data_IF_316584630870
#
_entry.id   IF_316584630870
#
_cell.length_a   1.000
_cell.length_b   1.000
_cell.length_c   1.000
_cell.angle_alpha   90.00
_cell.angle_beta   90.00
_cell.angle_gamma   90.00
#
_symmetry.space_group_name_H-M   'P 1'
#
loop_
_entity.id
_entity.type
_entity.pdbx_description
1 polymer ?
#
# COMPACT_ATOMS: atom_id res chain seq x y z
N UNK A 1 40.37 -24.05 14.98
CA UNK A 1 40.21 -25.03 14.65
C UNK A 1 40.92 -25.96 16.15
N UNK A 2 40.73 -26.76 16.87
CA UNK A 2 41.65 -26.93 17.84
C UNK A 2 42.72 -27.50 17.50
N UNK A 3 43.80 -27.96 18.41
CA UNK A 3 45.16 -28.37 18.29
C UNK A 3 44.79 -30.14 18.01
N UNK A 4 44.33 -30.44 18.23
CA UNK A 4 44.22 -32.08 17.68
C UNK A 4 44.02 -32.25 16.66
N UNK A 5 42.67 -31.46 16.13
CA UNK A 5 42.31 -31.26 15.12
C UNK A 5 43.21 -31.09 13.96
N UNK A 6 43.84 -29.91 14.40
CA UNK A 6 45.02 -29.07 13.26
C UNK A 6 45.87 -30.52 12.98
N UNK A 7 46.85 -31.36 13.65
CA UNK A 7 47.27 -32.34 13.54
C UNK A 7 46.94 -33.63 12.36
N UNK A 8 45.38 -33.54 12.76
CA UNK A 8 44.44 -34.23 11.34
C UNK A 8 44.43 -33.76 10.41
N UNK A 9 44.90 -32.77 10.12
CA UNK A 9 44.62 -31.15 8.96
C UNK A 9 45.85 -30.77 8.16
N UNK A 10 47.05 -31.43 9.03
CA UNK A 10 48.28 -31.46 8.24
C UNK A 10 48.78 -32.28 7.05
N UNK A 11 49.10 -31.26 5.96
CA UNK A 11 49.25 -31.35 5.05
C UNK A 11 48.10 -31.88 3.95
N UNK A 12 46.80 -31.18 4.70
CA UNK A 12 45.21 -31.20 3.99
C UNK A 12 45.03 -29.62 3.54
N UNK A 13 44.15 -29.63 2.82
CA UNK A 13 43.14 -28.13 2.31
C UNK A 13 42.65 -27.54 3.47
N UNK A 14 42.90 -26.25 3.62
CA UNK A 14 41.93 -25.58 4.84
C UNK A 14 41.83 -24.42 4.60
N UNK A 15 40.66 -23.68 4.90
CA UNK A 15 40.57 -22.62 4.55
C UNK A 15 41.34 -21.40 5.80
N UNK A 16 41.33 -20.56 6.03
CA UNK A 16 42.09 -19.66 6.23
C UNK A 16 42.14 -18.11 6.01
N UNK A 17 42.05 -17.31 7.12
CA UNK A 17 41.64 -15.54 7.16
C UNK A 17 42.69 -14.90 7.81
N UNK A 18 43.64 -14.15 6.67
CA UNK A 18 44.91 -13.53 7.37
C UNK A 18 44.01 -12.27 7.56
N UNK A 19 43.13 -11.68 7.20
CA UNK A 19 42.70 -10.57 7.36
C UNK A 19 41.11 -10.43 6.94
N UNK A 20 40.47 -9.13 7.43
CA UNK A 20 38.97 -8.67 7.29
C UNK A 20 38.25 -8.95 5.79
N UNK A 21 39.24 -9.14 4.40
CA UNK A 21 38.67 -8.47 3.45
C UNK A 21 38.93 -10.04 2.21
N UNK A 22 39.50 -11.24 2.76
CA UNK A 22 39.24 -12.33 1.67
C UNK A 22 39.59 -13.73 2.98
N UNK A 23 38.96 -14.67 2.32
CA UNK A 23 39.47 -15.85 2.65
C UNK A 23 40.16 -16.87 1.79
N UNK A 24 40.87 -17.47 2.33
CA UNK A 24 41.65 -18.38 1.51
C UNK A 24 41.76 -19.98 1.34
N UNK A 25 41.94 -20.71 0.16
CA UNK A 25 42.30 -21.73 0.56
C UNK A 25 43.83 -22.15 0.64
N UNK A 26 44.50 -23.24 1.63
CA UNK A 26 46.07 -23.26 1.29
C UNK A 26 45.82 -24.61 2.14
N UNK A 27 47.59 -25.22 2.05
CA UNK A 27 47.81 -26.14 2.57
C UNK A 27 48.41 -25.97 3.88
N UNK A 28 48.05 -26.83 5.06
CA UNK A 28 48.84 -26.53 6.48
C UNK A 28 49.72 -27.02 6.04
N UNK A 29 50.98 -26.95 6.25
CA UNK A 29 52.21 -27.39 6.25
C UNK A 29 52.65 -28.02 7.62
N UNK A 30 53.07 -26.44 8.29
CA UNK A 30 53.17 -26.93 9.35
C UNK A 30 52.78 -26.40 10.53
N UNK A 31 52.84 -26.62 11.96
CA UNK A 31 51.82 -26.53 12.73
C UNK A 31 52.78 -26.00 14.29
N UNK A 32 52.71 -25.09 15.04
CA UNK A 32 53.47 -24.66 16.07
C UNK A 32 52.60 -24.50 17.25
N UNK A 33 52.60 -25.31 18.19
CA UNK A 33 51.42 -25.24 19.68
C UNK A 33 53.25 -24.51 20.69
N UNK A 34 53.42 -23.61 21.05
CA UNK A 34 53.93 -23.05 21.93
C UNK A 34 53.25 -22.95 23.00
N UNK A 35 54.07 -23.34 24.55
CA UNK A 35 53.15 -23.56 25.64
C UNK A 35 52.24 -22.24 26.38
N UNK A 36 51.14 -22.73 26.54
CA UNK A 36 50.35 -21.56 27.15
C UNK A 36 49.68 -20.15 26.10
N UNK A 37 49.72 -20.67 24.80
CA UNK A 37 49.49 -19.70 23.53
C UNK A 37 48.63 -20.32 22.58
N UNK A 38 47.75 -19.72 22.10
CA UNK A 38 47.19 -19.58 20.90
C UNK A 38 48.67 -20.79 19.78
N UNK A 39 48.16 -21.81 19.26
CA UNK A 39 48.98 -22.72 18.00
C UNK A 39 48.99 -21.59 16.74
N UNK A 40 49.69 -21.37 15.88
CA UNK A 40 49.96 -21.21 14.73
C UNK A 40 50.21 -21.91 13.57
N UNK A 41 49.99 -21.89 12.38
CA UNK A 41 50.11 -22.52 11.33
C UNK A 41 50.86 -22.25 9.80
N UNK A 42 51.54 -22.59 9.68
CA UNK A 42 52.39 -22.06 8.40
C UNK A 42 51.29 -22.97 7.35
N UNK A 43 51.00 -21.86 6.50
CA UNK A 43 50.01 -22.41 5.39
C UNK A 43 50.63 -21.81 4.05
N UNK A 44 50.59 -22.94 3.14
CA UNK A 44 50.76 -22.30 1.51
C UNK A 44 49.43 -21.90 0.65
N UNK A 45 49.51 -20.98 0.30
CA UNK A 45 48.44 -20.37 -0.43
C UNK A 45 48.20 -21.33 -1.78
N UNK A 46 46.99 -21.61 -2.17
CA UNK A 46 46.64 -22.14 -2.91
C UNK A 46 45.43 -21.69 -3.93
N UNK A 47 44.65 -20.90 -3.52
CA UNK A 47 43.52 -19.91 -4.24
C UNK A 47 42.51 -19.01 -3.32
N UNK A 48 41.81 -18.52 -3.58
CA UNK A 48 40.89 -17.60 -2.71
C UNK A 48 39.48 -18.69 -2.79
N UNK A 49 39.06 -18.52 -1.24
CA UNK A 49 37.74 -18.97 -1.30
C UNK A 49 36.69 -17.86 -1.25
N UNK A 50 36.88 -16.99 -0.99
CA UNK A 50 35.43 -15.39 -0.24
C UNK A 50 36.35 -14.32 -0.78
N UNK A 51 35.59 -13.24 -1.11
CA UNK A 51 36.28 -11.78 -0.99
C UNK A 51 35.10 -11.53 -0.76
N UNK A 52 35.46 -10.35 0.60
CA UNK A 52 34.45 -10.09 1.38
C UNK A 52 34.61 -8.11 0.86
N UNK A 53 35.42 -7.84 0.49
CA UNK A 53 35.46 -6.43 0.30
C UNK A 53 36.42 -6.08 -1.22
N UNK A 54 36.02 -5.18 -2.05
CA UNK A 54 36.00 -4.67 -3.72
C UNK A 54 37.42 -4.97 -3.69
N UNK A 55 38.18 -4.05 -2.66
CA UNK A 55 39.14 -3.62 -2.53
C UNK A 55 40.50 -4.33 -2.41
N UNK A 56 40.25 -5.63 -2.05
CA UNK A 56 41.15 -6.51 -2.09
C UNK A 56 41.14 -7.40 -3.33
N UNK A 57 40.79 -7.17 -4.27
CA UNK A 57 41.03 -7.49 -5.97
C UNK A 57 42.12 -7.22 -6.78
N UNK A 58 42.59 -5.72 -6.49
CA UNK A 58 43.82 -4.99 -6.28
C UNK A 58 45.09 -6.24 -5.88
N UNK A 59 45.25 -6.34 -4.70
CA UNK A 59 46.05 -7.19 -3.78
C UNK A 59 46.33 -8.93 -4.52
N UNK A 60 45.18 -9.42 -5.19
CA UNK A 60 44.86 -10.62 -5.07
C UNK A 60 45.94 -11.67 -6.28
N UNK A 61 46.42 -10.61 -7.17
CA UNK A 61 47.18 -11.24 -8.16
C UNK A 61 48.48 -12.16 -8.14
N UNK A 62 49.02 -11.73 -6.79
CA UNK A 62 50.95 -11.69 -6.48
C UNK A 62 50.40 -12.89 -5.51
N UNK A 63 49.43 -12.73 -4.69
CA UNK A 63 49.41 -13.86 -3.64
C UNK A 63 49.45 -15.82 -3.81
N UNK A 64 49.56 -16.13 -4.98
CA UNK A 64 49.09 -17.40 -5.13
C UNK A 64 50.58 -18.21 -4.57
N UNK A 65 50.63 -19.33 -4.06
CA UNK A 65 52.19 -19.71 -3.61
C UNK A 65 52.54 -19.39 -2.26
N UNK A 66 52.37 -18.03 -1.91
CA UNK A 66 52.98 -17.52 -0.29
C UNK A 66 52.77 -18.77 0.81
N UNK A 67 53.40 -17.81 1.41
CA UNK A 67 53.57 -18.98 3.01
C UNK A 67 52.76 -17.76 3.88
N UNK A 68 51.76 -18.05 4.60
CA UNK A 68 51.58 -17.42 5.68
C UNK A 68 51.68 -17.80 7.45
N UNK A 69 52.10 -17.31 8.02
CA UNK A 69 52.04 -17.69 9.58
C UNK A 69 50.66 -17.19 10.20
N UNK A 70 49.65 -18.27 10.65
CA UNK A 70 48.11 -17.35 10.57
C UNK A 70 47.42 -18.19 12.35
N UNK A 71 47.23 -17.60 12.84
CA UNK A 71 46.37 -18.05 13.86
C UNK A 71 45.52 -19.43 14.18
N UNK A 72 45.27 -20.56 14.73
CA UNK A 72 44.62 -21.76 15.08
C UNK A 72 43.08 -20.99 14.62
N UNK A 73 43.00 -19.71 15.63
CA UNK A 73 41.33 -19.39 15.51
C UNK A 73 41.02 -18.93 14.16
N UNK A 74 41.85 -18.83 13.02
CA UNK A 74 41.03 -18.17 11.95
C UNK A 74 41.71 -19.56 10.94
N UNK A 75 42.04 -20.34 11.38
CA UNK A 75 41.82 -21.62 10.20
C UNK A 75 40.51 -22.53 10.93
N UNK A 76 40.16 -23.50 9.48
CA UNK A 76 38.88 -23.90 9.32
C UNK A 76 39.35 -24.77 8.74
N UNK A 77 38.62 -26.35 8.80
CA UNK A 77 38.43 -27.66 8.16
C UNK A 77 37.78 -27.03 6.47
N UNK A 78 38.40 -27.77 5.93
CA UNK A 78 37.54 -27.59 5.00
C UNK A 78 38.04 -29.22 3.83
N UNK A 79 36.36 -30.07 3.35
CA UNK A 79 36.53 -31.23 2.80
C UNK A 79 35.84 -31.03 1.78
N UNK A 80 35.70 -30.04 1.10
CA UNK A 80 35.39 -29.52 -0.62
C UNK A 80 36.20 -29.96 -1.70
N UNK A 81 35.86 -29.86 -2.68
CA UNK A 81 36.29 -29.82 -3.93
C UNK A 81 37.16 -28.40 -4.21
N UNK A 82 38.54 -28.12 -4.31
CA UNK A 82 39.22 -26.96 -4.37
C UNK A 82 39.30 -26.89 -6.15
N UNK A 83 39.27 -25.31 -6.70
CA UNK A 83 39.27 -25.14 -8.38
C UNK A 83 41.13 -25.48 -8.67
N UNK A 84 41.13 -25.87 -9.45
CA UNK A 84 42.57 -26.86 -9.75
C UNK A 84 43.56 -25.27 -9.39
N UNK A 85 43.56 -24.06 -9.60
CA UNK A 85 44.23 -22.84 -9.91
C UNK A 85 44.09 -21.75 -9.05
N UNK A 86 45.22 -20.95 -8.73
CA UNK A 86 44.74 -19.79 -8.18
C UNK A 86 43.97 -18.84 -9.17
N UNK A 87 44.41 -19.16 -9.88
CA UNK A 87 42.98 -18.01 -10.90
C UNK A 87 41.66 -18.23 -11.06
N UNK A 88 41.55 -19.83 -11.25
CA UNK A 88 40.51 -20.15 -11.45
C UNK A 88 39.50 -20.16 -10.20
N UNK A 89 40.44 -20.16 -8.72
CA UNK A 89 39.74 -20.05 -7.90
C UNK A 89 39.56 -18.06 -7.57
N UNK A 90 40.33 -17.44 -7.67
CA UNK A 90 39.83 -15.81 -8.27
C UNK A 90 38.29 -15.43 -8.78
N UNK A 91 38.47 -16.45 -10.50
CA UNK A 91 37.20 -15.88 -10.87
C UNK A 91 36.13 -16.33 -10.32
N UNK A 92 36.16 -17.47 -9.87
CA UNK A 92 34.77 -17.85 -8.76
C UNK A 92 34.48 -17.03 -7.99
N UNK A 93 35.44 -16.16 -7.12
CA UNK A 93 35.25 -15.79 -6.07
C UNK A 93 34.61 -14.53 -6.46
N UNK A 94 35.18 -14.30 -7.64
CA UNK A 94 34.78 -12.47 -8.13
C UNK A 94 33.37 -13.04 -8.60
N UNK A 95 32.80 -14.30 -9.59
CA UNK A 95 31.99 -14.30 -9.56
C UNK A 95 30.62 -14.15 -8.37
N UNK A 96 30.96 -14.96 -7.49
CA UNK A 96 30.19 -15.25 -6.48
C UNK A 96 30.08 -13.78 -5.72
N UNK A 97 30.96 -12.87 -5.69
CA UNK A 97 30.91 -11.69 -5.46
C UNK A 97 29.58 -10.68 -5.97
N UNK A 98 29.91 -11.01 -7.14
CA UNK A 98 29.35 -10.03 -8.17
C UNK A 98 27.96 -10.57 -8.47
N UNK A 99 27.27 -11.89 -8.14
CA UNK A 99 26.17 -12.37 -7.63
C UNK A 99 25.29 -11.95 -6.29
N UNK A 100 25.85 -11.67 -5.27
CA UNK A 100 26.17 -11.12 -4.16
C UNK A 100 25.87 -9.87 -3.81
N UNK A 101 26.66 -8.83 -4.98
CA UNK A 101 26.10 -7.42 -5.09
C UNK A 101 24.81 -6.95 -5.75
N UNK A 102 24.65 -8.00 -6.94
CA UNK A 102 23.84 -7.72 -7.52
C UNK A 102 22.13 -7.85 -7.00
N UNK A 103 22.47 -9.01 -6.15
CA UNK A 103 21.09 -9.38 -5.19
C UNK A 103 21.27 -8.29 -4.09
N UNK A 104 22.05 -7.92 -3.55
CA UNK A 104 21.55 -6.81 -2.96
C UNK A 104 21.24 -5.45 -3.45
N UNK A 105 21.98 -5.06 -4.84
CA UNK A 105 21.12 -4.11 -5.16
C UNK A 105 19.72 -4.28 -5.68
N UNK A 106 19.34 -5.23 -6.34
CA UNK A 106 18.23 -5.49 -6.25
C UNK A 106 17.20 -5.37 -4.89
N UNK A 107 17.72 -6.07 -4.02
CA UNK A 107 17.18 -5.83 -2.43
C UNK A 107 16.77 -4.42 -2.20
N UNK A 108 18.51 -3.19 -2.15
CA UNK A 108 18.12 -1.91 -2.36
C UNK A 108 16.97 -1.39 -2.96
N UNK A 109 16.79 -1.27 -4.33
CA UNK A 109 15.80 -1.07 -5.17
C UNK A 109 14.52 -1.26 -4.61
N UNK A 110 14.29 -2.76 -4.14
CA UNK A 110 12.49 -2.94 -3.41
C UNK A 110 12.75 -2.19 -2.69
N UNK A 111 13.71 -2.02 -1.59
CA UNK A 111 13.32 -0.98 -0.26
C UNK A 111 13.56 0.35 -0.36
N UNK A 112 13.91 0.99 -1.59
CA UNK A 112 13.97 2.16 -2.06
C UNK A 112 12.44 2.37 -2.77
N UNK A 113 12.24 1.70 -3.50
CA UNK A 113 10.58 1.36 -3.83
C UNK A 113 9.49 1.64 -2.18
N UNK A 114 9.41 0.85 -1.93
CA UNK A 114 9.28 0.97 -0.34
C UNK A 114 9.12 1.91 0.40
N UNK A 115 10.35 2.51 0.60
CA UNK A 115 10.75 3.94 0.93
C UNK A 115 9.92 5.21 0.11
N UNK A 116 9.89 5.05 -1.03
CA UNK A 116 9.40 5.70 -2.29
C UNK A 116 7.74 5.65 -2.24
N UNK A 117 7.17 4.68 -2.09
CA UNK A 117 5.50 4.18 -1.84
C UNK A 117 5.30 4.68 0.19
N UNK A 118 6.33 4.67 1.18
CA UNK A 118 5.61 4.86 2.05
C UNK A 118 5.87 6.62 1.98
N UNK A 119 6.88 7.48 1.40
CA UNK A 119 7.23 8.56 1.23
C UNK A 119 5.89 9.12 0.65
N UNK A 120 5.32 8.49 -0.07
CA UNK A 120 3.90 8.94 -1.18
C UNK A 120 2.80 8.55 0.01
N UNK A 121 2.37 7.99 0.79
CA UNK A 121 1.33 7.59 1.81
C UNK A 121 1.75 8.61 2.92
N UNK A 122 2.99 9.14 3.28
CA UNK A 122 2.84 9.91 4.01
C UNK A 122 3.30 11.23 3.56
N UNK A 123 3.74 12.26 2.56
CA UNK A 123 3.11 12.70 1.67
C UNK A 123 1.67 13.03 1.80
N UNK A 124 1.19 12.26 1.26
CA UNK A 124 -0.69 12.40 1.20
C UNK A 124 -0.79 12.62 2.38
N UNK A 125 -0.31 11.94 3.53
CA UNK A 125 -0.77 11.94 4.99
C UNK A 125 -0.53 13.44 5.69
N UNK A 126 0.20 13.76 5.48
CA UNK A 126 0.69 14.74 6.00
C UNK A 126 1.25 16.07 5.05
N UNK A 127 0.91 16.32 4.33
CA UNK A 127 0.88 18.23 3.32
C UNK A 127 0.44 18.04 2.36
N UNK A 128 -0.75 19.13 3.16
CA UNK A 128 -1.19 20.59 3.06
C UNK A 128 -2.57 20.69 3.72
N UNK A 129 -3.14 21.99 3.71
CA UNK A 129 -3.93 22.20 4.20
C UNK A 129 -5.09 22.07 2.41
N UNK A 130 -4.72 21.24 1.57
CA UNK A 130 -5.63 20.58 0.65
C UNK A 130 -6.79 21.76 1.34
N UNK A 131 -7.56 22.50 -0.14
CA UNK A 131 -8.61 23.69 0.03
C UNK A 131 -9.64 22.29 0.08
N UNK A 132 -10.42 21.54 1.17
CA UNK A 132 -11.49 21.05 1.30
C UNK A 132 -12.15 21.24 0.62
N UNK A 133 -12.60 21.94 -0.31
CA UNK A 133 -14.02 21.69 -1.58
C UNK A 133 -12.83 21.55 -2.19
N UNK A 134 -13.63 20.96 -3.42
CA UNK A 134 -13.56 21.46 -4.76
C UNK A 134 -14.88 22.03 -5.52
N UNK A 135 -14.46 22.72 -6.42
CA UNK A 135 -14.75 24.18 -6.85
C UNK A 135 -15.31 23.87 -8.59
N UNK A 136 -16.56 24.29 -8.29
CA UNK A 136 -17.51 24.02 -9.72
C UNK A 136 -17.95 25.75 -10.29
N UNK A 137 -18.36 25.31 -11.60
CA UNK A 137 -19.16 26.83 -12.05
C UNK A 137 -20.78 26.07 -12.76
N UNK A 138 -21.71 26.78 -12.28
CA UNK A 138 -23.33 26.46 -13.02
C UNK A 138 -22.85 26.93 -14.23
N UNK A 139 -22.81 25.78 -14.90
CA UNK A 139 -23.27 25.70 -16.47
C UNK A 139 -24.89 25.49 -17.37
N UNK A 140 -25.05 25.69 -18.25
CA UNK A 140 -26.50 25.28 -19.15
C UNK A 140 -26.21 24.66 -20.33
N UNK A 141 -26.13 23.25 -20.67
CA UNK A 141 -26.40 22.63 -21.63
C UNK A 141 -26.83 21.60 -21.86
N UNK A 142 -27.28 21.56 -23.18
CA UNK A 142 -28.03 20.42 -23.50
C UNK A 142 -29.30 20.33 -23.04
N UNK A 143 -29.92 21.27 -22.84
CA UNK A 143 -31.02 21.57 -22.16
C UNK A 143 -31.31 21.40 -20.53
N UNK A 144 -29.65 21.39 -19.85
CA UNK A 144 -29.48 20.93 -18.47
C UNK A 144 -29.01 22.23 -17.66
N UNK A 145 -29.45 22.01 -16.51
CA UNK A 145 -27.94 22.75 -15.52
C UNK A 145 -26.69 21.82 -15.29
N UNK A 146 -25.89 22.47 -15.10
CA UNK A 146 -24.65 20.98 -15.03
C UNK A 146 -23.62 22.08 -14.51
N UNK A 147 -23.33 21.37 -13.54
CA UNK A 147 -21.98 21.71 -12.48
C UNK A 147 -20.27 21.30 -13.67
N UNK A 148 -20.01 22.45 -13.68
CA UNK A 148 -18.32 22.50 -14.30
C UNK A 148 -17.42 22.33 -13.25
N UNK A 149 -16.56 21.33 -13.16
CA UNK A 149 -15.57 21.41 -12.24
C UNK A 149 -14.25 22.29 -12.55
N UNK A 150 -13.84 23.14 -12.27
CA UNK A 150 -12.87 24.11 -12.39
C UNK A 150 -11.61 23.62 -12.98
N UNK A 151 -11.06 22.50 -12.60
CA UNK A 151 -9.73 22.17 -12.22
C UNK A 151 -9.52 21.18 -13.69
N UNK A 152 -10.41 20.10 -13.43
CA UNK A 152 -9.94 19.10 -14.82
C UNK A 152 -11.25 19.20 -15.50
N UNK A 153 -12.31 19.93 -15.61
CA UNK A 153 -13.35 20.48 -16.39
C UNK A 153 -14.34 18.98 -16.97
N UNK A 154 -14.33 18.19 -15.62
CA UNK A 154 -15.48 17.15 -15.71
C UNK A 154 -16.99 17.94 -15.44
N UNK A 155 -17.82 17.38 -15.86
CA UNK A 155 -19.50 17.67 -15.59
C UNK A 155 -20.25 16.85 -14.65
N UNK A 156 -21.03 16.92 -14.35
CA UNK A 156 -22.17 16.55 -13.23
C UNK A 156 -23.40 17.55 -13.82
N UNK A 157 -24.43 16.37 -13.52
CA UNK A 157 -25.62 17.09 -13.58
C UNK A 157 -25.71 17.69 -12.40
N UNK A 158 -26.85 18.59 -12.29
CA UNK A 158 -27.34 19.55 -10.85
C UNK A 158 -28.57 18.90 -10.06
N UNK A 159 -29.76 18.22 -11.28
CA UNK A 159 -30.29 17.59 -10.88
C UNK A 159 -30.14 16.58 -10.33
N UNK A 160 -31.20 15.81 -9.27
CA UNK A 160 -30.86 14.78 -8.43
C UNK A 160 -29.32 14.29 -7.93
N UNK A 161 -28.79 15.69 -7.97
CA UNK A 161 -27.05 15.62 -6.98
C UNK A 161 -27.44 15.51 -5.54
N UNK A 162 -26.40 14.64 -5.21
CA UNK A 162 -26.35 14.10 -3.84
C UNK A 162 -25.44 14.87 -2.75
N UNK A 163 -25.05 15.96 -3.49
CA UNK A 163 -24.20 16.58 -2.68
C UNK A 163 -24.98 18.12 -2.21
N UNK A 164 -24.53 18.00 -1.06
CA UNK A 164 -24.46 19.85 -0.17
C UNK A 164 -23.40 20.87 -1.09
N UNK A 165 -24.35 21.61 -1.36
CA UNK A 165 -23.38 23.16 -2.09
C UNK A 165 -23.08 24.37 -1.19
N UNK A 166 -22.08 24.51 -1.77
CA UNK A 166 -22.21 26.01 -0.90
C UNK A 166 -21.77 26.78 -2.04
N UNK A 167 -22.58 28.06 -2.06
CA UNK A 167 -22.77 29.15 -3.21
C UNK A 167 -21.73 30.42 -2.83
N UNK A 168 -21.09 30.81 -3.58
CA UNK A 168 -20.27 32.41 -3.14
C UNK A 168 -21.43 32.84 -3.36
N UNK A 169 -21.64 33.64 -2.40
CA UNK A 169 -21.96 35.20 -2.62
C UNK A 169 -21.40 36.29 -2.27
N UNK A 170 -20.94 36.59 -3.78
CA UNK A 170 -20.03 37.77 -3.63
C UNK A 170 -20.10 39.16 -3.10
N UNK A 171 -21.67 39.74 -3.30
CA UNK A 171 -22.12 40.64 -2.51
C UNK A 171 -21.76 40.60 -0.58
N UNK A 172 -21.17 39.79 -0.08
CA UNK A 172 -20.74 39.67 1.44
C UNK A 172 -19.59 38.89 1.29
N UNK A 173 -18.65 38.59 0.33
CA UNK A 173 -17.49 37.85 0.75
C UNK A 173 -17.28 36.77 0.96
N UNK A 174 -18.36 35.78 1.01
CA UNK A 174 -18.87 34.43 2.24
C UNK A 174 -19.55 33.68 1.10
N UNK A 175 -19.32 31.84 1.53
CA UNK A 175 -19.46 30.80 1.16
C UNK A 175 -21.02 30.29 1.59
N UNK A 176 -22.62 30.39 1.46
CA UNK A 176 -23.40 30.13 1.87
C UNK A 176 -23.87 28.68 0.69
N UNK A 177 -24.36 27.94 2.29
CA UNK A 177 -24.89 26.45 2.62
C UNK A 177 -26.20 26.86 1.59
N UNK A 178 -26.38 26.02 0.48
CA UNK A 178 -27.42 25.92 -0.67
C UNK A 178 -27.75 24.34 -0.93
N UNK A 179 -29.21 23.94 -0.46
CA UNK A 179 -29.81 23.15 -1.23
C UNK A 179 -30.51 23.35 -2.43
N UNK A 180 -30.17 22.47 -3.16
CA UNK A 180 -30.87 22.74 -4.45
C UNK A 180 -32.29 22.36 -4.55
N UNK A 181 -33.14 22.87 -5.21
CA UNK A 181 -35.22 22.26 -4.85
C UNK A 181 -35.01 22.00 -6.56
N UNK A 182 -34.81 22.87 -7.73
CA UNK A 182 -35.05 22.36 -9.12
C UNK A 182 -34.65 23.94 -10.05
N UNK A 183 -34.11 23.12 -10.73
CA UNK A 183 -33.49 24.20 -11.85
C UNK A 183 -32.39 25.09 -11.44
N UNK A 184 -32.61 26.04 -11.60
CA UNK A 184 -31.95 27.63 -10.97
C UNK A 184 -31.78 28.01 -9.34
N UNK A 185 -33.67 27.45 -8.97
CA UNK A 185 -33.50 27.39 -7.72
C UNK A 185 -33.51 26.86 -6.04
N UNK A 186 -32.57 27.47 -5.49
CA UNK A 186 -31.88 27.10 -4.44
C UNK A 186 -32.07 27.35 -2.70
N UNK A 187 -32.11 26.71 -1.47
CA UNK A 187 -32.92 27.10 -0.48
C UNK A 187 -31.47 26.92 0.51
N UNK A 188 -31.35 28.40 1.30
CA UNK A 188 -30.60 28.76 2.80
C UNK A 188 -30.73 28.02 3.17
N UNK A 189 -30.08 27.45 4.56
CA UNK A 189 -30.39 27.05 5.72
C UNK A 189 -31.71 27.61 6.43
N UNK A 190 -31.68 29.11 6.13
CA UNK A 190 -32.69 29.70 6.98
C UNK A 190 -34.34 30.06 6.36
N UNK A 191 -34.54 28.57 5.10
CA UNK A 191 -35.46 28.57 4.56
C UNK A 191 -35.54 29.52 3.08
N UNK A 192 -34.90 30.90 3.43
CA UNK A 192 -34.73 31.82 2.22
C UNK A 192 -34.53 30.66 0.74
N UNK A 193 -35.08 31.20 -0.17
CA UNK A 193 -34.89 30.63 -1.81
C UNK A 193 -34.24 32.11 -1.94
N UNK A 194 -33.65 30.89 -2.99
CA UNK A 194 -32.25 31.89 -4.02
C UNK A 194 -31.97 32.02 -5.45
N UNK A 195 -32.21 31.84 -6.22
CA UNK A 195 -32.09 32.16 -7.78
C UNK A 195 -30.94 32.33 -8.49
N UNK A 196 -29.92 30.95 -8.52
CA UNK A 196 -28.30 30.94 -8.95
C UNK A 196 -28.70 31.56 -10.65
N UNK A 197 -27.28 31.64 -11.62
CA UNK A 197 -27.66 31.97 -12.45
C UNK A 197 -26.52 31.41 -13.16
N UNK A 198 -26.09 31.38 -14.57
CA UNK A 198 -24.87 30.70 -15.26
C UNK A 198 -23.88 31.14 -14.63
N UNK A 199 -22.65 30.74 -14.41
CA UNK A 199 -21.37 31.57 -13.79
C UNK A 199 -21.15 31.25 -12.51
N UNK A 200 -22.32 31.17 -11.94
CA UNK A 200 -22.27 31.25 -10.18
C UNK A 200 -21.21 30.42 -9.98
N UNK A 201 -20.30 30.44 -8.78
CA UNK A 201 -19.53 29.48 -8.51
C UNK A 201 -20.43 29.06 -6.89
N UNK A 202 -19.85 27.43 -7.07
CA UNK A 202 -20.03 26.77 -6.10
C UNK A 202 -18.97 26.05 -5.73
N UNK A 203 -18.87 25.09 -4.11
CA UNK A 203 -18.25 24.22 -4.08
C UNK A 203 -18.64 23.37 -3.21
N UNK A 204 -17.77 22.26 -3.04
CA UNK A 204 -18.25 20.98 -2.61
C UNK A 204 -17.20 20.18 -1.38
N UNK A 205 -17.53 20.26 -0.55
CA UNK A 205 -16.75 19.41 0.57
C UNK A 205 -16.30 18.12 -0.34
N UNK A 206 -15.29 18.04 -0.47
CA UNK A 206 -14.56 16.71 -0.56
C UNK A 206 -14.95 15.42 0.10
N UNK A 207 -14.75 15.59 1.37
CA UNK A 207 -15.26 14.87 2.20
C UNK A 207 -16.45 13.86 1.36
N UNK A 208 -17.85 14.57 0.96
CA UNK A 208 -18.55 14.41 0.43
C UNK A 208 -18.59 13.46 -1.34
N UNK A 209 -17.33 13.25 -1.29
CA UNK A 209 -17.24 12.31 -2.48
C UNK A 209 -16.39 10.91 -2.24
N UNK A 210 -15.73 11.07 -1.03
CA UNK A 210 -15.78 9.46 -0.19
C UNK A 210 -16.91 8.70 -0.43
N UNK A 211 -16.35 7.73 -1.09
CA UNK A 211 -17.39 6.51 -0.86
C UNK A 211 -18.10 6.20 -0.24
N UNK A 212 -17.27 6.14 0.69
CA UNK A 212 -18.25 5.93 2.58
C UNK A 212 -19.36 6.82 2.79
N UNK A 213 -19.44 8.00 2.59
CA UNK A 213 -20.10 8.88 3.28
C UNK A 213 -20.98 9.57 1.79
N UNK A 214 -20.85 8.96 0.30
CA UNK A 214 -21.84 8.34 -0.51
C UNK A 214 -22.46 7.91 -0.21
N UNK A 215 -22.31 6.37 0.32
CA UNK A 215 -22.80 5.19 0.54
C UNK A 215 -23.69 5.62 2.00
N UNK A 216 -23.53 6.41 2.77
CA UNK A 216 -24.69 6.91 3.90
C UNK A 216 -25.17 7.96 3.41
N UNK A 217 -25.02 8.97 2.36
CA UNK A 217 -26.20 9.98 1.75
C UNK A 217 -27.18 9.20 1.28
N UNK A 218 -26.96 7.95 0.55
CA UNK A 218 -27.76 7.00 -0.15
C UNK A 218 -28.59 6.15 0.79
N UNK A 219 -28.09 6.10 1.66
CA UNK A 219 -29.20 4.83 2.89
C UNK A 219 -30.06 5.48 3.52
N UNK A 220 -31.12 5.06 3.22
CA UNK A 220 -32.39 5.56 4.28
C UNK A 220 -32.20 5.02 5.58
N UNK A 221 -32.59 5.81 6.87
CA UNK A 221 -32.13 6.02 8.00
C UNK A 221 -32.51 4.40 9.00
N UNK A 222 -33.48 3.84 8.39
CA UNK A 222 -33.21 2.21 8.96
C UNK A 222 -31.83 1.28 8.19
N UNK A 223 -31.84 1.41 6.82
CA UNK A 223 -30.71 0.84 6.72
C UNK A 223 -29.22 1.28 6.84
N UNK A 224 -29.12 2.75 7.21
CA UNK A 224 -28.18 3.36 8.23
C UNK A 224 -28.23 2.54 9.76
N UNK A 225 -29.28 2.59 10.13
CA UNK A 225 -29.08 2.18 11.72
C UNK A 225 -28.98 0.32 11.80
N UNK A 226 -28.67 -0.03 10.56
CA UNK A 226 -28.36 -1.40 10.31
C UNK A 226 -27.37 -1.55 10.25
N UNK A 227 -26.32 -0.85 9.11
CA UNK A 227 -25.04 -1.03 8.99
C UNK A 227 -24.38 -0.34 10.43
N UNK A 228 -25.03 0.15 11.21
CA UNK A 228 -24.43 0.73 12.16
C UNK A 228 -24.25 -0.16 13.48
N UNK A 229 -25.34 -1.04 13.54
CA UNK A 229 -25.67 -2.03 14.09
C UNK A 229 -24.28 -2.98 14.26
N UNK A 230 -24.74 -3.97 12.84
CA UNK A 230 -23.40 -4.52 12.25
C UNK A 230 -22.06 -4.16 12.84
N UNK A 231 -21.31 -2.94 12.79
CA UNK A 231 -20.19 -2.38 12.56
C UNK A 231 -20.50 -2.50 14.85
N UNK A 232 -21.21 -2.22 15.05
CA UNK A 232 -21.51 -2.43 16.58
C UNK A 232 -20.79 -3.48 17.28
N UNK A 233 -21.86 -4.83 16.94
CA UNK A 233 -21.55 -6.04 17.12
C UNK A 233 -20.60 -6.54 16.85
N UNK A 234 -19.67 -6.47 15.53
CA UNK A 234 -18.54 -6.73 15.48
C UNK A 234 -17.22 -5.64 16.16
N UNK A 235 -17.55 -4.67 16.71
CA UNK A 235 -16.73 -3.82 17.60
C UNK A 235 -15.89 -3.04 16.28
N UNK A 236 -16.48 -2.66 15.71
CA UNK A 236 -15.83 -1.79 14.73
C UNK A 236 -16.37 0.14 14.44
N UNK A 237 -15.60 0.84 13.95
CA UNK A 237 -16.22 2.03 13.53
C UNK A 237 -15.75 2.58 12.42
N UNK A 238 -16.41 3.43 11.94
CA UNK A 238 -16.02 4.48 10.94
C UNK A 238 -14.55 4.64 10.38
N UNK A 239 -13.28 4.90 11.91
CA UNK A 239 -12.22 4.84 11.29
C UNK A 239 -11.26 3.61 11.14
N UNK A 240 -12.20 2.82 11.18
CA UNK A 240 -11.30 1.46 10.93
C UNK A 240 -11.77 1.04 9.41
N UNK A 241 -12.47 1.84 8.74
CA UNK A 241 -12.41 1.71 7.28
C UNK A 241 -11.49 2.00 6.51
N UNK A 242 -11.26 0.73 5.55
CA UNK A 242 -9.29 0.82 4.71
C UNK A 242 -10.46 0.68 3.71
N UNK A 243 -11.59 0.34 3.10
CA UNK A 243 -11.70 0.22 1.75
C UNK A 243 -13.16 0.57 1.64
N UNK A 244 -14.10 1.48 0.91
CA UNK A 244 -15.85 1.36 0.49
C UNK A 244 -15.30 1.23 -1.31
N UNK A 245 -16.20 0.64 -2.13
CA UNK A 245 -16.44 0.96 -3.50
C UNK A 245 -17.48 0.75 -3.12
N UNK A 246 -18.22 1.89 -3.99
CA UNK A 246 -19.40 2.23 -4.49
C UNK A 246 -19.65 2.19 -5.27
N UNK A 247 -20.52 1.14 -5.77
CA UNK A 247 -20.73 0.77 -7.37
C UNK A 247 -22.22 1.88 -7.74
N UNK A 248 -23.11 1.90 -6.61
CA UNK A 248 -24.27 2.90 -7.23
C UNK A 248 -23.69 4.32 -7.83
N UNK A 249 -22.97 4.91 -7.32
CA UNK A 249 -22.49 6.49 -7.34
C UNK A 249 -22.11 5.96 -9.16
N UNK A 250 -21.39 4.94 -9.54
CA UNK A 250 -20.80 5.12 -11.28
C UNK A 250 -22.16 4.76 -12.08
N UNK A 251 -22.99 3.94 -11.65
CA UNK A 251 -24.33 3.89 -12.37
C UNK A 251 -25.00 4.93 -12.02
N UNK A 252 -25.17 6.10 -11.73
CA UNK A 252 -25.86 7.04 -11.37
C UNK A 252 -25.41 8.70 -12.29
N UNK A 253 -24.42 8.10 -12.13
CA UNK A 253 -23.51 9.73 -12.94
C UNK A 253 -23.40 8.64 -14.51
N UNK A 254 -23.49 7.88 -14.54
CA UNK A 254 -23.66 7.76 -16.36
C UNK A 254 -24.69 7.22 -16.69
N UNK A 255 -25.91 6.96 -15.73
CA UNK A 255 -27.45 7.03 -15.71
C UNK A 255 -27.91 8.16 -16.93
N UNK A 256 -28.12 7.77 -18.18
CA UNK A 256 -28.61 8.70 -19.56
C UNK A 256 -30.08 8.92 -18.98
N UNK A 257 -30.70 7.43 -19.10
CA UNK A 257 -32.07 7.19 -19.23
C UNK A 257 -32.56 5.68 -17.99
N UNK A 258 -31.78 5.31 -17.11
CA UNK A 258 -31.80 4.09 -16.48
C UNK A 258 -32.95 4.21 -15.13
N UNK A 259 -33.63 4.20 -14.68
CA UNK A 259 -35.07 4.01 -13.75
C UNK A 259 -34.83 2.79 -12.42
N UNK A 260 -33.78 1.76 -12.78
CA UNK A 260 -33.50 0.76 -12.47
C UNK A 260 -31.93 0.50 -11.93
N UNK A 261 -31.51 0.64 -10.68
CA UNK A 261 -30.06 0.32 -10.20
C UNK A 261 -29.93 -0.94 -9.36
N UNK A 262 -29.05 -1.81 -9.79
CA UNK A 262 -28.87 -3.44 -8.75
C UNK A 262 -27.42 -3.42 -8.40
N UNK A 263 -26.24 -3.57 -7.59
CA UNK A 263 -25.58 -3.90 -7.22
C UNK A 263 -25.35 -3.93 -6.03
N UNK A 264 -24.05 -4.44 -6.00
CA UNK A 264 -23.20 -4.19 -4.43
C UNK A 264 -22.08 -3.61 -4.15
N UNK A 265 -21.74 -3.31 -2.95
CA UNK A 265 -20.79 -2.20 -2.54
C UNK A 265 -20.08 -3.24 -1.68
N UNK A 266 -18.75 -3.12 -1.87
CA UNK A 266 -17.63 -3.39 -0.49
C UNK A 266 -17.13 -2.96 0.17
N UNK A 267 -17.25 -2.92 1.56
CA UNK A 267 -16.74 -2.46 2.77
C UNK A 267 -15.64 -3.18 3.42
N UNK A 268 -14.62 -2.50 3.37
CA UNK A 268 -13.62 -3.68 4.19
C UNK A 268 -12.73 -2.66 5.30
N UNK A 269 -12.90 -2.94 6.60
CA UNK A 269 -12.84 -3.09 7.92
C UNK A 269 -11.73 -3.77 8.79
N UNK A 270 -10.34 -3.00 8.59
CA UNK A 270 -9.18 -3.58 9.72
C UNK A 270 -9.13 -2.87 10.63
N UNK A 271 -8.80 -4.03 11.82
CA UNK A 271 -8.38 -3.32 12.87
C UNK A 271 -7.49 -3.98 13.85
N UNK A 272 -6.40 -3.62 14.10
CA UNK A 272 -5.49 -4.31 14.87
C UNK A 272 -5.13 -5.63 13.76
N UNK A 273 -5.20 -7.08 14.07
CA UNK A 273 -4.95 -8.40 13.37
C UNK A 273 -6.21 -8.56 12.70
N UNK A 274 -7.24 -7.98 12.69
CA UNK A 274 -8.52 -8.63 12.91
C UNK A 274 -9.58 -8.04 11.48
N UNK A 275 -9.95 -8.70 10.46
CA UNK A 275 -10.51 -8.29 9.56
C UNK A 275 -12.47 -8.72 9.41
N UNK A 276 -13.52 -7.02 8.89
CA UNK A 276 -14.08 -7.63 8.38
C UNK A 276 -14.58 -7.23 6.87
N UNK A 277 -15.35 -7.92 6.29
CA UNK A 277 -16.27 -7.51 4.49
C UNK A 277 -17.27 -7.10 4.71
N UNK A 278 -18.13 -6.55 4.85
CA UNK A 278 -19.62 -6.07 4.55
C UNK A 278 -20.01 -6.16 3.20
N UNK A 279 -20.75 -6.80 2.56
CA UNK A 279 -21.16 -6.99 1.38
C UNK A 279 -22.54 -6.29 1.34
N UNK A 280 -22.67 -5.11 0.69
CA UNK A 280 -23.72 -4.39 0.78
C UNK A 280 -24.67 -4.33 -0.57
N UNK A 281 -25.49 -5.53 -0.62
CA UNK A 281 -26.59 -5.72 -2.16
C UNK A 281 -27.54 -4.70 -1.95
N UNK A 282 -27.25 -3.62 -3.14
CA UNK A 282 -28.86 -2.69 -3.38
C UNK A 282 -30.01 -3.24 -4.31
N UNK A 283 -30.91 -2.94 -4.45
CA UNK A 283 -31.48 -2.75 -5.64
C UNK A 283 -32.61 -1.36 -5.50
N UNK A 284 -32.47 -0.30 -6.42
CA UNK A 284 -33.09 0.66 -6.82
C UNK A 284 -34.18 0.71 -7.73
N UNK A 285 -35.28 1.06 -7.75
CA UNK A 285 -36.36 1.45 -8.95
C UNK A 285 -36.97 2.95 -8.23
N UNK A 286 -36.27 4.07 -9.13
CA UNK A 286 -36.79 4.80 -9.47
C UNK A 286 -38.52 5.14 -10.02
N UNK A 287 -39.28 6.00 -9.58
CA UNK A 287 -40.76 5.85 -10.00
C UNK A 287 -40.77 7.55 -10.62
N UNK A 288 -41.01 7.75 -11.65
CA UNK A 288 -41.44 9.21 -11.78
C UNK A 288 -42.54 9.54 -10.90
N UNK A 289 -43.85 8.90 -10.73
CA UNK A 289 -44.65 9.21 -9.56
C UNK A 289 -45.21 7.92 -8.64
N UNK A 290 -44.63 8.35 -7.75
CA UNK A 290 -44.99 7.22 -6.25
C UNK A 290 -44.27 6.79 -5.55
N UNK A 291 -43.77 5.92 -4.86
CA UNK A 291 -42.18 6.28 -3.80
C UNK A 291 -41.26 4.95 -4.74
N UNK A 292 -40.51 5.44 -4.40
CA UNK A 292 -39.31 4.19 -5.16
C UNK A 292 -39.29 3.62 -4.45
N UNK A 293 -38.72 1.92 -5.16
CA UNK A 293 -38.80 0.74 -4.51
C UNK A 293 -37.19 1.38 -3.80
N UNK A 294 -36.70 0.69 -2.68
CA UNK A 294 -35.65 0.66 -1.96
C UNK A 294 -35.42 -0.34 -1.12
N UNK A 295 -34.20 -1.83 -1.56
CA UNK A 295 -34.16 -2.87 -0.86
C UNK A 295 -32.31 -2.55 -0.93
N UNK A 296 -32.20 -2.99 0.42
CA UNK A 296 -30.43 -2.77 1.50
C UNK A 296 -30.60 -4.33 1.85
N UNK A 297 -29.06 -5.00 1.97
CA UNK A 297 -29.15 -6.02 2.31
C UNK A 297 -27.80 -5.83 2.42
N UNK A 298 -26.86 -5.89 4.31
CA UNK A 298 -25.76 -6.45 4.68
C UNK A 298 -25.38 -7.49 4.86
N UNK A 299 -24.37 -8.36 4.35
CA UNK A 299 -23.81 -9.21 4.65
C UNK A 299 -22.03 -8.87 5.53
N UNK A 300 -22.23 -9.42 6.33
CA UNK A 300 -20.59 -8.84 7.15
C UNK A 300 -20.04 -10.36 7.87
N UNK A 301 -18.68 -10.47 6.77
CA UNK A 301 -18.43 -12.16 6.98
C UNK A 301 -16.66 -11.58 8.14
N UNK A 302 -17.13 -12.08 9.18
CA UNK A 302 -15.49 -11.79 10.12
C UNK A 302 -13.96 -12.50 9.07
N UNK A 303 -12.80 -12.73 9.95
CA UNK A 303 -11.61 -13.63 10.20
C UNK A 303 -12.00 -14.80 10.45
N UNK A 304 -13.01 -14.91 11.38
CA UNK A 304 -13.00 -15.90 12.07
C UNK A 304 -14.45 -16.76 12.18
N UNK A 305 -14.92 -16.68 10.50
CA UNK A 305 -16.43 -17.22 10.20
C UNK A 305 -17.27 -16.74 10.83
N UNK A 306 -17.21 -15.86 11.49
CA UNK A 306 -18.92 -15.37 11.82
C UNK A 306 -18.93 -14.59 11.05
N UNK A 307 -20.43 -14.77 10.54
CA UNK A 307 -21.64 -14.30 9.48
C UNK A 307 -22.73 -13.70 10.09
N UNK A 308 -22.72 -12.24 9.79
CA UNK A 308 -24.45 -11.37 10.31
C UNK A 308 -25.15 -11.10 8.72
N UNK A 309 -26.26 -11.28 8.48
CA UNK A 309 -26.90 -10.57 7.73
C UNK A 309 -28.11 -10.10 8.00
N UNK A 310 -28.14 -8.55 7.66
CA UNK A 310 -29.34 -7.50 8.09
C UNK A 310 -29.85 -7.49 6.14
N UNK A 311 -31.17 -6.84 6.31
CA UNK A 311 -32.06 -6.40 5.29
C UNK A 311 -32.80 -5.51 5.72
N UNK A 312 -33.31 -4.60 4.63
CA UNK A 312 -33.96 -3.51 4.51
C UNK A 312 -34.72 -3.41 3.47
N UNK A 313 -35.99 -2.99 3.38
CA UNK A 313 -36.66 -2.54 2.22
C UNK A 313 -38.03 -1.91 2.60
N UNK A 314 -38.19 -0.65 1.91
CA UNK A 314 -39.76 0.25 2.70
C UNK A 314 -40.75 -0.44 1.62
N UNK A 315 -41.05 -1.31 0.67
CA UNK A 315 -42.02 -2.27 0.65
C UNK A 315 -42.38 -2.70 1.52
N UNK A 316 -43.39 -2.83 2.01
CA UNK A 316 -43.98 -3.89 2.96
C UNK A 316 -44.38 -4.95 1.86
N UNK A 317 -44.04 -6.19 1.57
CA UNK A 317 -45.03 -7.20 1.00
C UNK A 317 -46.09 -7.48 1.63
N UNK A 318 -47.09 -6.51 0.77
CA UNK A 318 -48.48 -7.38 0.78
C UNK A 318 -48.21 -8.88 0.66
N UNK A 319 -48.70 -9.26 1.78
CA UNK A 319 -49.24 -10.85 1.70
C UNK A 319 -50.65 -11.41 1.15
#
# INVERSE_FOLDING_TARGET
MNRKEALQWQGKTVIFQNDSTCSYYGVLEEIHTPQNKIWTGTILVQGVHEIFDVDAIFSLKDRGGERFTISGNNIHPFDGKTSRSFRGSVLRALTNLENVTSANIQHLKEQKKHLQDSRLRFKNGHRQSEDPYLYFTLGYEEEEIVLIENSQKERMMLDGCPFDLEWYYAKHDEWLMVLHEREWKFKLKNGKKVRLEQGAAVRIHKEQFEPFQILLNELETPAKESLASILRDFGYKRKHLVKCHNTLLRQLLHAQEEQKFTGVNFLIFEKEASSIIIQHRYERILHHIGEDYVYDRFECTSDQNERQVLTYTNMQTLK
#
